data_IF_577721323067
#
_entry.id   IF_577721323067
#
_cell.length_a   1.000
_cell.length_b   1.000
_cell.length_c   1.000
_cell.angle_alpha   90.00
_cell.angle_beta   90.00
_cell.angle_gamma   90.00
#
_symmetry.space_group_name_H-M   'P 1'
#
loop_
_entity.id
_entity.type
_entity.pdbx_description
1 polymer ?
#
# COMPACT_ATOMS: atom_id res chain seq x y z
N UNK A 1 -7.27 12.70 -8.64
CA UNK A 1 -7.36 12.72 -7.13
C UNK A 1 -6.22 12.65 -6.75
N UNK A 2 -5.39 13.17 -5.86
CA UNK A 2 -3.89 12.97 -4.93
C UNK A 2 -4.32 12.34 -3.49
N UNK A 3 -5.33 12.73 -2.81
CA UNK A 3 -5.95 12.30 -1.81
C UNK A 3 -5.65 10.73 -1.52
N UNK A 4 -5.10 10.28 -0.36
CA UNK A 4 -5.47 9.06 0.30
C UNK A 4 -5.35 8.73 1.51
N UNK A 5 -6.30 7.65 1.76
CA UNK A 5 -6.50 7.78 3.16
C UNK A 5 -6.66 6.11 3.40
N UNK A 6 -5.74 6.30 4.74
CA UNK A 6 -5.51 4.95 5.86
C UNK A 6 -6.41 4.39 6.87
N UNK A 7 -6.49 3.32 6.93
CA UNK A 7 -6.78 2.91 8.24
C UNK A 7 -6.37 1.68 8.75
N UNK A 8 -5.94 2.02 10.30
CA UNK A 8 -5.50 0.83 10.64
C UNK A 8 -6.27 0.61 12.20
N UNK A 9 -6.09 -0.88 12.25
CA UNK A 9 -7.02 -1.16 13.09
C UNK A 9 -6.45 -2.34 14.57
N UNK A 10 -6.38 -1.68 15.46
CA UNK A 10 -5.53 -2.93 16.45
C UNK A 10 -7.04 -3.28 17.58
N UNK A 11 -7.41 -4.86 17.19
CA UNK A 11 -8.49 -5.57 17.64
C UNK A 11 -8.04 -5.73 19.65
N UNK A 12 -6.56 -5.91 19.32
CA UNK A 12 -6.10 -6.21 21.24
C UNK A 12 -5.98 -4.52 22.05
N UNK A 13 -5.90 -3.29 21.13
CA UNK A 13 -6.17 -2.28 21.40
C UNK A 13 -7.30 -1.46 21.97
N UNK A 14 -8.41 -1.68 20.60
CA UNK A 14 -9.10 -1.46 20.29
C UNK A 14 -9.31 -0.01 19.98
N UNK A 15 -8.53 0.39 18.83
CA UNK A 15 -8.00 1.42 18.40
C UNK A 15 -7.82 1.40 17.14
N UNK A 16 -8.62 2.51 16.41
CA UNK A 16 -8.46 2.39 14.89
C UNK A 16 -7.86 4.11 14.81
N UNK A 17 -7.06 3.72 13.72
CA UNK A 17 -6.32 4.96 13.50
C UNK A 17 -6.65 5.60 11.76
N UNK A 18 -7.33 6.57 11.61
CA UNK A 18 -7.50 7.18 10.32
C UNK A 18 -6.04 8.21 10.19
N UNK A 19 -5.77 7.85 8.94
CA UNK A 19 -4.78 8.73 8.06
C UNK A 19 -5.15 9.44 6.54
N UNK A 20 -5.06 10.35 6.59
CA UNK A 20 -5.43 11.38 5.36
C UNK A 20 -3.91 12.03 4.93
N UNK A 21 -3.61 11.80 3.62
CA UNK A 21 -2.68 12.42 2.99
C UNK A 21 -2.65 12.47 1.72
N UNK A 22 -1.42 12.95 0.62
CA UNK A 22 -1.53 13.03 -0.07
C UNK A 22 -0.83 12.07 -0.85
N UNK A 23 -1.16 11.70 -2.27
CA UNK A 23 -0.49 10.78 -2.67
C UNK A 23 0.60 10.86 -3.91
N UNK A 24 2.00 10.40 -4.10
CA UNK A 24 2.09 10.88 -5.42
C UNK A 24 3.00 9.38 -6.07
N UNK A 25 2.54 8.84 -7.09
CA UNK A 25 3.59 8.02 -7.91
C UNK A 25 4.31 8.01 -8.27
N UNK A 26 5.32 7.25 -8.34
CA UNK A 26 6.88 7.22 -8.49
C UNK A 26 6.54 6.26 -9.80
N UNK A 27 7.38 6.63 -10.99
CA UNK A 27 7.59 5.48 -11.95
C UNK A 27 8.49 5.45 -12.80
N UNK A 28 9.30 4.81 -12.95
CA UNK A 28 10.57 4.95 -13.48
C UNK A 28 11.30 5.88 -13.29
N UNK A 29 12.00 6.21 -12.26
CA UNK A 29 12.71 7.02 -11.76
C UNK A 29 13.47 6.71 -10.61
N UNK A 30 14.80 6.91 -10.05
CA UNK A 30 15.28 6.92 -9.24
C UNK A 30 15.11 6.17 -7.81
N UNK A 31 13.60 6.68 -7.30
CA UNK A 31 12.93 6.68 -5.65
C UNK A 31 12.54 4.85 -6.66
N UNK A 32 12.10 4.61 -7.67
CA UNK A 32 11.48 3.29 -7.99
C UNK A 32 13.08 2.39 -8.32
N UNK A 33 13.94 2.73 -9.12
CA UNK A 33 15.18 1.90 -8.79
C UNK A 33 15.70 1.16 -7.75
N UNK A 34 15.92 2.68 -6.88
CA UNK A 34 16.21 2.01 -5.53
C UNK A 34 15.46 1.43 -4.37
N UNK A 35 14.12 1.29 -4.76
CA UNK A 35 13.03 0.62 -4.07
C UNK A 35 13.13 -0.77 -4.80
N UNK A 36 13.01 -1.28 -6.50
CA UNK A 36 12.87 -2.55 -6.53
C UNK A 36 14.79 -3.14 -6.93
N UNK A 37 15.44 -2.34 -6.14
CA UNK A 37 16.73 -3.42 -5.87
C UNK A 37 16.90 -4.04 -4.98
N UNK A 38 16.12 -3.47 -3.60
CA UNK A 38 15.85 -3.82 -2.47
C UNK A 38 14.36 -4.77 -2.15
N UNK A 39 13.79 -4.86 -3.36
CA UNK A 39 12.87 -5.80 -3.46
C UNK A 39 13.09 -6.96 -3.16
N UNK A 40 12.78 -8.18 -2.68
CA UNK A 40 13.12 -9.92 -2.54
C UNK A 40 12.53 -10.45 -3.94
N UNK A 41 13.18 -10.87 -4.45
CA UNK A 41 12.91 -11.67 -5.91
C UNK A 41 11.51 -12.67 -5.88
N UNK A 42 11.62 -13.09 -4.58
CA UNK A 42 10.05 -13.28 -4.56
C UNK A 42 8.55 -12.56 -4.74
N UNK A 43 8.80 -11.62 -3.90
CA UNK A 43 7.84 -10.26 -4.23
C UNK A 43 8.27 -9.98 -5.55
N UNK A 44 9.41 -9.80 -6.67
CA UNK A 44 9.52 -9.38 -8.05
C UNK A 44 8.58 -10.22 -8.79
N UNK A 45 8.39 -11.44 -8.41
CA UNK A 45 7.54 -12.52 -8.76
C UNK A 45 6.00 -11.57 -9.26
N UNK A 46 5.36 -11.28 -8.40
CA UNK A 46 4.49 -10.16 -8.32
C UNK A 46 3.70 -9.44 -9.61
N UNK A 47 4.74 -9.19 -9.90
CA UNK A 47 5.20 -8.32 -11.09
C UNK A 47 5.23 -8.65 -12.42
N UNK A 48 5.02 -9.69 -12.58
CA UNK A 48 5.58 -10.36 -13.49
C UNK A 48 4.53 -11.26 -14.44
N UNK A 49 2.82 -10.55 -14.01
CA UNK A 49 1.95 -10.86 -14.57
C UNK A 49 2.11 -10.91 -16.09
N UNK A 50 1.55 -11.44 -16.86
CA UNK A 50 1.00 -11.54 -18.51
C UNK A 50 -0.51 -10.72 -18.77
N UNK A 51 -1.25 -10.56 -18.08
CA UNK A 51 -2.44 -9.42 -17.64
C UNK A 51 -2.42 -8.44 -16.66
N UNK A 52 -3.52 -7.59 -17.50
CA UNK A 52 -3.56 -6.32 -16.48
C UNK A 52 -4.62 -6.67 -15.51
N UNK A 53 -4.46 -6.33 -14.18
CA UNK A 53 -5.40 -6.96 -13.06
C UNK A 53 -6.41 -6.40 -13.13
N UNK A 54 -7.62 -7.15 -13.30
CA UNK A 54 -9.41 -7.01 -13.47
C UNK A 54 -9.22 -7.12 -14.58
N UNK A 55 -8.61 -7.84 -15.68
CA UNK A 55 -8.91 -8.53 -16.73
C UNK A 55 -9.80 -9.18 -17.09
N UNK A 56 -10.80 -9.47 -17.52
CA UNK A 56 -12.03 -10.76 -17.38
C UNK A 56 -11.15 -11.74 -18.30
N UNK A 57 -11.15 -13.08 -17.60
CA UNK A 57 -10.49 -14.20 -18.36
C UNK A 57 -11.76 -15.19 -18.09
N UNK A 58 -12.00 -15.87 -19.09
CA UNK A 58 -12.87 -17.46 -19.21
C UNK A 58 -12.63 -18.51 -18.30
N UNK A 59 -12.00 -18.97 -17.46
CA UNK A 59 -11.26 -19.84 -16.91
C UNK A 59 -10.58 -19.33 -15.59
N UNK A 60 -10.69 -19.59 -14.61
CA UNK A 60 -10.09 -19.34 -13.61
C UNK A 60 -8.41 -19.82 -13.78
N UNK A 61 -7.95 -18.62 -13.70
CA UNK A 61 -5.97 -18.86 -14.25
C UNK A 61 -5.37 -18.40 -12.92
N UNK A 62 -4.30 -19.14 -13.10
CA UNK A 62 -3.07 -17.78 -12.49
C UNK A 62 -2.69 -16.50 -13.22
N UNK A 63 -2.19 -15.35 -12.79
CA UNK A 63 -1.64 -14.30 -13.71
C UNK A 63 -0.25 -14.67 -14.43
N UNK A 64 -0.10 -15.22 -13.38
CA UNK A 64 1.96 -16.00 -14.15
C UNK A 64 1.74 -17.18 -14.83
N UNK A 65 2.66 -17.22 -15.75
CA UNK A 65 2.90 -17.71 -16.80
C UNK A 65 3.38 -19.26 -16.28
N UNK A 66 2.84 -20.25 -16.96
CA UNK A 66 3.00 -21.98 -16.41
C UNK A 66 4.26 -21.98 -16.20
N UNK A 67 5.35 -21.65 -16.32
CA UNK A 67 6.55 -22.09 -16.16
C UNK A 67 7.24 -21.18 -15.10
N UNK A 68 6.66 -20.42 -13.80
CA UNK A 68 6.99 -19.80 -13.11
C UNK A 68 5.86 -19.86 -12.02
N UNK A 69 5.05 -20.96 -11.95
CA UNK A 69 3.52 -21.23 -11.53
C UNK A 69 4.74 -21.70 -9.66
N UNK A 70 5.37 -22.43 -9.70
CA UNK A 70 6.46 -23.08 -8.39
C UNK A 70 7.18 -22.56 -7.99
N UNK A 71 8.03 -21.34 -8.73
CA UNK A 71 9.87 -21.66 -9.15
C UNK A 71 9.78 -20.11 -8.79
N UNK A 72 11.39 -20.01 -7.89
CA UNK A 72 11.49 -18.48 -8.34
C UNK A 72 11.95 -17.95 -9.62
N UNK A 73 12.09 -16.58 -10.18
CA UNK A 73 12.38 -16.01 -11.13
C UNK A 73 13.88 -15.89 -10.88
N UNK A 74 14.46 -16.06 -11.92
CA UNK A 74 16.01 -15.65 -12.22
C UNK A 74 16.38 -14.45 -12.23
N UNK A 75 17.12 -13.86 -12.14
CA UNK A 75 17.00 -12.12 -12.01
C UNK A 75 16.73 -11.43 -13.33
N UNK A 76 17.75 -11.95 -14.63
CA UNK A 76 16.76 -11.77 -15.53
C UNK A 76 15.41 -11.86 -16.13
N UNK A 77 14.76 -12.65 -14.91
CA UNK A 77 13.44 -12.77 -15.53
C UNK A 77 12.36 -11.64 -14.60
N UNK A 78 13.06 -11.89 -13.61
CA UNK A 78 12.50 -10.90 -12.67
C UNK A 78 12.41 -9.50 -12.77
N UNK A 79 13.43 -8.86 -13.67
CA UNK A 79 13.89 -7.44 -14.32
C UNK A 79 12.93 -7.10 -15.43
N UNK A 80 11.97 -8.22 -15.98
CA UNK A 80 10.85 -7.74 -16.79
C UNK A 80 9.97 -7.53 -15.79
N UNK A 81 9.61 -7.40 -14.45
CA UNK A 81 8.72 -7.35 -13.74
C UNK A 81 8.72 -5.52 -13.39
N UNK A 82 10.43 -5.49 -13.99
CA UNK A 82 10.55 -3.78 -13.23
C UNK A 82 9.51 -2.88 -14.19
N UNK A 83 8.65 -2.86 -15.41
CA UNK A 83 7.82 -2.22 -15.98
C UNK A 83 6.81 -1.64 -15.56
N UNK A 84 6.13 -2.84 -14.39
CA UNK A 84 4.60 -2.80 -13.57
C UNK A 84 4.95 -2.15 -12.24
N UNK A 85 6.21 -2.20 -12.13
CA UNK A 85 6.41 -1.96 -10.56
C UNK A 85 6.20 0.19 -10.90
N UNK A 86 5.90 0.45 -9.26
CA UNK A 86 5.79 1.65 -9.33
C UNK A 86 5.87 2.22 -7.45
N UNK A 87 6.27 3.12 -7.66
CA UNK A 87 6.04 3.51 -5.70
C UNK A 87 5.01 4.35 -5.40
N UNK A 88 4.31 4.29 -4.50
CA UNK A 88 3.34 5.37 -4.18
C UNK A 88 3.58 6.24 -2.78
N UNK A 89 4.12 7.26 -3.08
CA UNK A 89 4.78 8.09 -1.56
C UNK A 89 3.64 8.69 -1.13
N UNK A 90 3.18 8.17 0.10
CA UNK A 90 2.34 8.98 1.01
C UNK A 90 2.76 10.08 1.75
N UNK A 91 2.41 11.04 1.83
CA UNK A 91 2.92 12.48 2.19
C UNK A 91 1.29 12.73 3.17
N UNK A 92 1.46 12.18 4.39
CA UNK A 92 0.23 12.37 5.58
C UNK A 92 0.22 13.65 6.33
N UNK A 93 -1.09 13.77 6.15
CA UNK A 93 -1.14 15.99 6.54
C UNK A 93 -2.26 15.42 8.14
N UNK A 94 -3.05 14.39 7.82
CA UNK A 94 -3.79 14.33 9.30
C UNK A 94 -4.12 12.80 9.95
N UNK A 95 -4.15 12.59 11.04
CA UNK A 95 -4.44 11.99 11.87
C UNK A 95 -5.93 11.75 12.26
N UNK A 96 -6.60 10.60 12.46
CA UNK A 96 -7.66 10.49 13.51
C UNK A 96 -7.15 9.14 14.06
N UNK A 97 -7.59 9.47 15.63
CA UNK A 97 -7.31 8.51 16.57
C UNK A 97 -8.47 7.94 17.02
N UNK A 98 -9.14 6.73 16.99
CA UNK A 98 -10.55 6.46 17.79
C UNK A 98 -10.29 5.54 18.76
N UNK A 99 -10.66 5.81 19.93
CA UNK A 99 -10.72 4.38 20.81
C UNK A 99 -11.86 3.62 21.41
N UNK A 100 -12.63 2.80 20.65
CA UNK A 100 -13.23 2.10 21.22
C UNK A 100 -13.47 1.04 22.58
N UNK A 101 -14.22 1.61 23.43
CA UNK A 101 -14.25 1.18 24.74
C UNK A 101 -16.03 0.97 25.40
N UNK A 102 -15.94 0.66 26.02
CA UNK A 102 -17.28 -0.02 26.25
C UNK A 102 -18.38 1.53 27.27
N UNK A 103 -17.63 1.79 28.18
CA UNK A 103 -17.93 3.01 28.81
C UNK A 103 -17.97 4.49 28.04
N UNK A 104 -17.79 3.91 26.62
CA UNK A 104 -17.53 5.53 26.13
C UNK A 104 -16.39 5.54 25.11
N UNK A 105 -16.53 5.90 24.01
CA UNK A 105 -15.57 5.92 23.36
C UNK A 105 -14.41 7.64 23.11
N UNK A 106 -13.54 7.62 22.74
CA UNK A 106 -12.57 8.80 22.54
C UNK A 106 -12.15 8.86 21.43
N UNK A 107 -12.14 10.22 20.81
CA UNK A 107 -11.71 10.56 19.79
C UNK A 107 -10.93 11.86 19.29
N UNK A 108 -9.69 11.55 18.96
CA UNK A 108 -8.84 12.65 18.83
C UNK A 108 -8.43 13.15 17.10
N UNK A 109 -8.04 14.24 16.64
CA UNK A 109 -7.90 14.40 15.54
C UNK A 109 -6.30 15.38 15.75
N UNK A 110 -5.06 15.04 14.62
CA UNK A 110 -3.80 15.60 14.80
C UNK A 110 -3.77 16.13 13.32
N UNK A 111 -3.39 17.48 13.24
CA UNK A 111 -3.12 17.98 12.31
C UNK A 111 -1.68 18.38 11.98
N UNK A 112 -0.80 17.56 11.31
CA UNK A 112 0.43 17.62 11.28
C UNK A 112 1.42 18.83 10.60
N UNK A 113 0.85 19.80 9.62
CA UNK A 113 1.60 20.90 9.15
C UNK A 113 1.43 21.97 9.87
N UNK A 114 0.12 21.94 11.43
CA UNK A 114 -0.19 22.83 12.26
C UNK A 114 0.20 22.81 13.69
N UNK A 115 1.19 21.85 13.81
CA UNK A 115 1.16 20.88 15.02
C UNK A 115 0.48 20.56 16.02
N UNK A 116 -1.09 21.04 15.67
CA UNK A 116 -2.27 20.98 16.31
C UNK A 116 -3.09 20.07 16.43
N UNK A 117 -3.34 19.69 18.24
CA UNK A 117 -4.60 18.59 18.23
C UNK A 117 -5.48 18.76 18.88
N UNK A 118 -7.08 17.85 18.20
CA UNK A 118 -8.17 18.69 19.18
C UNK A 118 -8.91 17.49 19.32
N UNK A 119 -9.60 17.50 20.43
CA UNK A 119 -10.58 16.16 21.10
C UNK A 119 -11.88 16.46 19.93
N UNK A 120 -12.26 15.47 19.02
CA UNK A 120 -13.99 14.91 18.68
C UNK A 120 -14.85 14.49 19.81
N UNK A 121 -16.18 14.72 19.37
CA UNK A 121 -16.89 13.98 19.88
C UNK A 121 -16.83 12.50 18.91
N UNK A 122 -16.94 11.24 19.79
CA UNK A 122 -16.81 10.41 18.52
C UNK A 122 -18.05 9.75 17.59
#
# INVERSE_FOLDING_TARGET
NKKIYFVFYSKKRKIQVRAEGIATIHKDNEITKQAWTKTQMMSRKCYLSTQAPGDLINESASDLSKDMGGSLPSLEQSEMGYKNFCVVESKIKSFEWLYLASQGHRRAKFILDENKSTWLVP
#
